data_IF_677800770728
#
_entry.id   IF_677800770728
#
_cell.length_a   1.000
_cell.length_b   1.000
_cell.length_c   1.000
_cell.angle_alpha   90.00
_cell.angle_beta   90.00
_cell.angle_gamma   90.00
#
_symmetry.space_group_name_H-M   'P 1'
#
loop_
_entity.id
_entity.type
_entity.pdbx_description
1 polymer ?
#
# COMPACT_ATOMS: atom_id res chain seq x y z
N UNK A 1 22.06 -5.44 17.46
CA UNK A 1 21.25 -4.42 16.40
C UNK A 1 20.93 -3.39 16.16
N UNK A 2 21.30 -2.86 14.80
CA UNK A 2 21.03 -1.52 14.21
C UNK A 2 20.05 -0.57 14.75
N UNK A 3 20.00 0.30 15.03
CA UNK A 3 19.68 1.25 15.64
C UNK A 3 18.36 2.14 14.28
N UNK A 4 16.96 2.26 14.69
CA UNK A 4 15.50 2.21 14.41
C UNK A 4 16.07 3.06 13.25
N UNK A 5 16.58 4.22 13.55
CA UNK A 5 17.29 5.68 12.70
C UNK A 5 18.14 4.93 11.17
N UNK A 6 18.81 3.84 11.54
CA UNK A 6 19.34 3.46 10.72
C UNK A 6 19.12 3.05 9.27
N UNK A 7 17.73 2.14 9.55
CA UNK A 7 17.04 2.16 8.42
C UNK A 7 16.35 2.79 7.64
N UNK A 8 15.75 4.43 8.41
CA UNK A 8 15.79 5.82 7.71
C UNK A 8 16.76 6.31 7.11
N UNK A 9 17.60 6.05 7.58
CA UNK A 9 18.79 6.31 6.86
C UNK A 9 19.15 5.96 5.40
N UNK A 10 18.76 4.23 5.45
CA UNK A 10 19.06 3.39 3.89
C UNK A 10 17.87 3.57 3.52
N UNK A 11 16.38 4.40 3.63
CA UNK A 11 15.56 4.61 2.62
C UNK A 11 15.68 5.84 2.43
N UNK A 12 15.91 6.99 3.23
CA UNK A 12 16.23 8.42 2.30
C UNK A 12 17.37 8.25 1.26
N UNK A 13 18.53 7.48 1.66
CA UNK A 13 19.85 7.71 0.78
C UNK A 13 19.96 6.34 -0.26
N UNK A 14 18.37 5.82 -0.29
CA UNK A 14 18.65 4.51 -1.55
C UNK A 14 18.36 5.15 -2.84
N UNK A 15 19.42 4.49 -3.78
CA UNK A 15 19.94 4.92 -5.50
C UNK A 15 18.64 4.84 -6.02
N UNK A 16 17.29 4.59 -5.90
CA UNK A 16 15.85 3.94 -6.54
C UNK A 16 15.25 4.90 -5.68
N UNK A 17 14.50 5.74 -6.82
CA UNK A 17 12.96 6.22 -6.48
C UNK A 17 12.12 5.93 -7.33
N UNK A 18 10.92 4.97 -6.55
CA UNK A 18 9.52 5.00 -7.07
C UNK A 18 8.04 5.77 -6.55
N UNK A 19 8.00 6.41 -7.79
CA UNK A 19 6.66 7.28 -7.91
C UNK A 19 5.57 6.55 -8.61
N UNK A 20 4.25 6.65 -8.15
CA UNK A 20 3.15 5.99 -8.16
C UNK A 20 2.53 6.82 -9.72
N UNK A 21 2.53 6.45 -10.82
CA UNK A 21 1.89 7.47 -12.25
C UNK A 21 0.32 6.85 -12.00
N UNK A 22 -0.09 5.57 -12.94
CA UNK A 22 -1.10 4.87 -12.55
C UNK A 22 -1.55 3.67 -12.06
N UNK A 23 -1.62 3.38 -11.37
CA UNK A 23 -1.66 2.38 -10.21
C UNK A 23 -2.44 1.24 -10.77
N UNK A 24 -3.90 1.92 -10.92
CA UNK A 24 -4.67 0.62 -12.22
C UNK A 24 -4.22 0.09 -13.28
N UNK A 25 -3.46 0.62 -13.66
CA UNK A 25 -2.55 -0.06 -14.98
C UNK A 25 -1.12 -0.22 -14.86
N UNK A 26 -1.00 -0.43 -13.07
CA UNK A 26 0.62 -0.71 -12.51
C UNK A 26 1.47 0.21 -13.31
N UNK A 27 1.34 1.33 -13.73
CA UNK A 27 2.63 1.91 -14.13
C UNK A 27 3.09 2.89 -12.92
N UNK A 28 4.37 2.66 -12.84
CA UNK A 28 5.15 3.68 -11.55
C UNK A 28 6.24 4.29 -12.93
N UNK A 29 6.86 5.36 -12.14
CA UNK A 29 8.15 5.67 -12.73
C UNK A 29 9.23 5.31 -11.96
N UNK A 30 10.34 4.93 -12.31
CA UNK A 30 11.29 4.56 -11.54
C UNK A 30 12.62 5.59 -11.81
N UNK A 31 12.60 5.90 -10.84
CA UNK A 31 14.40 7.25 -10.88
C UNK A 31 15.16 6.79 -10.79
N UNK A 32 16.91 7.22 -11.31
CA UNK A 32 17.91 6.44 -10.97
C UNK A 32 18.73 8.34 -10.22
N UNK A 33 18.63 8.08 -8.72
CA UNK A 33 19.60 9.23 -7.97
C UNK A 33 20.88 8.90 -7.93
N UNK A 34 21.79 7.97 -8.60
CA UNK A 34 22.84 7.89 -8.56
C UNK A 34 23.20 9.00 -9.66
N UNK A 35 25.07 9.12 -9.46
CA UNK A 35 25.38 10.47 -10.68
C UNK A 35 25.82 9.72 -11.60
N UNK A 36 27.09 8.92 -11.39
CA UNK A 36 27.49 7.94 -12.28
C UNK A 36 26.96 6.87 -12.53
N UNK A 37 26.63 6.29 -12.46
CA UNK A 37 25.86 4.59 -13.07
C UNK A 37 24.51 4.52 -13.36
N UNK A 38 24.10 3.62 -14.36
CA UNK A 38 23.24 3.05 -14.58
C UNK A 38 22.74 2.13 -13.08
N UNK A 39 21.41 1.99 -13.24
CA UNK A 39 20.56 0.80 -12.61
C UNK A 39 20.63 -0.99 -12.83
N UNK A 40 21.62 -0.96 -14.33
CA UNK A 40 21.73 -1.96 -14.69
C UNK A 40 22.22 -3.15 -13.69
N UNK A 41 22.67 -3.06 -13.37
CA UNK A 41 23.39 -3.87 -11.87
C UNK A 41 22.21 -4.07 -10.64
N UNK A 42 20.93 -3.90 -10.84
CA UNK A 42 19.96 -4.28 -10.04
C UNK A 42 19.06 -4.97 -10.55
N UNK A 43 18.20 -5.44 -9.95
CA UNK A 43 17.19 -6.57 -10.13
C UNK A 43 16.23 -6.21 -9.20
N UNK A 44 14.60 -6.00 -9.75
CA UNK A 44 13.63 -5.25 -9.02
C UNK A 44 12.85 -6.70 -8.52
N UNK A 45 12.54 -6.91 -7.87
CA UNK A 45 11.26 -8.08 -7.10
C UNK A 45 10.01 -6.85 -6.92
N UNK A 46 8.68 -7.13 -7.29
CA UNK A 46 7.71 -7.23 -6.91
C UNK A 46 6.79 -8.00 -6.10
N UNK A 47 5.89 -7.70 -4.97
CA UNK A 47 4.85 -8.87 -4.02
C UNK A 47 3.99 -7.76 -4.24
N UNK A 48 2.59 -8.50 -4.75
CA UNK A 48 1.31 -8.12 -4.67
C UNK A 48 0.56 -8.37 -2.99
N UNK A 49 0.51 -7.54 -2.00
CA UNK A 49 0.23 -8.46 -1.11
C UNK A 49 -1.67 -7.73 -0.32
N UNK A 50 -2.14 -8.56 0.31
CA UNK A 50 -3.53 -8.66 0.27
C UNK A 50 -3.24 -8.60 1.84
N UNK A 51 -3.91 -7.41 2.32
CA UNK A 51 -3.76 -7.80 4.21
C UNK A 51 -2.03 -7.87 4.70
N UNK A 52 -1.51 -7.38 3.96
CA UNK A 52 -0.33 -8.32 4.26
C UNK A 52 0.65 -9.59 4.15
N UNK A 53 -0.61 -9.97 3.37
CA UNK A 53 -0.29 -11.65 2.91
C UNK A 53 -0.05 -11.27 1.15
N UNK A 54 0.76 -12.62 0.75
CA UNK A 54 1.64 -12.25 -0.39
C UNK A 54 1.03 -13.15 -1.55
N UNK A 55 0.19 -12.13 -2.30
CA UNK A 55 -0.96 -12.85 -3.28
C UNK A 55 -0.52 -12.95 -4.54
N UNK A 56 0.83 -12.45 -5.27
CA UNK A 56 1.11 -12.79 -6.62
C UNK A 56 2.68 -12.19 -6.31
N UNK A 57 3.74 -12.67 -6.92
CA UNK A 57 4.89 -12.02 -7.05
C UNK A 57 5.99 -12.37 -8.03
N UNK A 58 6.34 -11.67 -8.13
CA UNK A 58 7.80 -12.03 -9.76
C UNK A 58 8.69 -10.66 -9.75
N UNK A 59 9.64 -10.96 -10.56
CA UNK A 59 11.02 -10.42 -11.53
C UNK A 59 10.44 -9.09 -12.38
N UNK A 60 11.12 -8.07 -11.77
CA UNK A 60 11.20 -6.89 -13.54
C UNK A 60 12.62 -6.14 -13.70
N UNK A 61 12.54 -6.62 -14.77
CA UNK A 61 14.04 -6.46 -15.17
C UNK A 61 14.02 -4.62 -15.79
N UNK A 62 15.52 -4.44 -14.70
CA UNK A 62 15.43 -2.61 -14.84
C UNK A 62 17.13 -2.74 -15.89
N UNK A 63 16.46 -1.85 -17.10
CA UNK A 63 17.78 -1.73 -17.95
C UNK A 63 17.58 -0.52 -18.55
N UNK A 64 18.93 0.09 -18.52
CA UNK A 64 18.93 1.60 -19.82
C UNK A 64 18.41 2.53 -18.92
N UNK A 65 18.70 2.57 -17.34
CA UNK A 65 18.07 4.18 -16.95
C UNK A 65 19.43 4.56 -16.45
N UNK A 66 20.29 5.17 -17.23
CA UNK A 66 21.22 5.82 -16.71
C UNK A 66 20.89 7.28 -15.46
N UNK A 67 22.50 7.37 -15.06
CA UNK A 67 22.97 8.43 -13.54
C UNK A 67 21.46 9.71 -14.09
N UNK A 68 20.51 10.09 -13.01
CA UNK A 68 19.88 11.20 -12.95
C UNK A 68 18.41 10.73 -14.27
N UNK A 69 18.05 9.89 -14.94
CA UNK A 69 17.20 9.39 -15.35
C UNK A 69 16.32 8.95 -14.99
N UNK A 70 15.22 8.78 -15.29
CA UNK A 70 13.62 8.02 -15.11
C UNK A 70 12.97 7.45 -16.20
N UNK A 71 12.28 6.07 -16.11
CA UNK A 71 11.86 5.42 -17.08
C UNK A 71 10.16 5.21 -16.47
N UNK A 72 9.32 5.00 -17.01
CA UNK A 72 7.81 4.93 -16.39
C UNK A 72 7.99 3.56 -17.28
N UNK A 73 7.74 2.37 -16.21
CA UNK A 73 7.17 0.96 -16.41
C UNK A 73 6.07 0.48 -15.77
N UNK A 74 5.26 -0.54 -16.51
CA UNK A 74 4.26 -1.22 -16.10
C UNK A 74 4.71 -2.33 -15.51
N UNK A 75 4.78 -2.50 -14.39
CA UNK A 75 4.73 -3.81 -13.32
C UNK A 75 4.29 -4.70 -13.62
N UNK A 76 4.58 -5.97 -14.36
CA UNK A 76 3.94 -7.19 -14.84
C UNK A 76 3.02 -7.81 -13.79
N UNK A 77 2.08 -7.54 -13.23
CA UNK A 77 0.59 -8.38 -12.65
C UNK A 77 -0.26 -8.08 -13.09
N UNK A 78 -1.13 -9.02 -12.70
CA UNK A 78 -3.20 -8.60 -13.23
C UNK A 78 -3.18 -8.57 -12.01
N UNK A 79 -4.41 -7.81 -11.95
CA UNK A 79 -5.46 -7.63 -11.00
C UNK A 79 -6.20 -9.04 -10.97
N UNK A 80 -6.51 -9.38 -9.44
CA UNK A 80 -7.23 -10.55 -9.18
C UNK A 80 -9.19 -10.31 -9.69
N UNK A 81 -9.48 -11.25 -10.41
CA UNK A 81 -10.58 -11.02 -10.70
C UNK A 81 -11.35 -11.14 -9.44
N UNK A 82 -11.47 -11.50 -8.38
CA UNK A 82 -11.75 -11.62 -7.13
C UNK A 82 -11.18 -10.79 -5.69
N UNK A 83 -11.73 -9.69 -5.20
CA UNK A 83 -11.23 -9.28 -4.63
C UNK A 83 -12.24 -9.24 -3.04
N UNK A 84 -11.22 -9.28 -1.96
CA UNK A 84 -12.26 -9.63 -0.86
C UNK A 84 -12.80 -8.29 -0.44
N UNK A 85 -14.02 -8.22 0.34
CA UNK A 85 -14.44 -6.88 0.50
C UNK A 85 -13.56 -6.19 1.93
N UNK A 86 -13.21 -4.92 1.66
CA UNK A 86 -12.70 -4.11 2.80
C UNK A 86 -11.19 -4.78 2.85
N UNK A 87 -10.49 -5.25 1.97
CA UNK A 87 -9.23 -5.91 2.05
C UNK A 87 -8.45 -4.52 1.25
N UNK A 88 -6.98 -4.32 2.12
CA UNK A 88 -6.29 -3.17 1.58
C UNK A 88 -5.02 -3.99 1.06
N UNK A 89 -4.46 -3.23 -0.23
CA UNK A 89 -3.69 -4.00 -1.58
C UNK A 89 -2.90 -3.26 -1.42
N UNK A 90 -1.15 -3.88 -1.56
CA UNK A 90 0.05 -3.09 -1.99
C UNK A 90 0.74 -3.69 -3.01
N UNK A 91 1.71 -3.09 -3.77
CA UNK A 91 2.45 -3.17 -4.13
C UNK A 91 3.97 -2.96 -3.54
N UNK A 92 4.46 -4.22 -3.21
CA UNK A 92 6.02 -4.23 -2.50
C UNK A 92 6.69 -4.44 -4.19
N UNK A 93 7.70 -3.20 -3.44
CA UNK A 93 9.30 -3.25 -4.56
C UNK A 93 10.17 -2.87 -4.41
N UNK A 94 10.83 -3.89 -4.47
CA UNK A 94 12.19 -4.18 -3.84
C UNK A 94 13.38 -4.27 -4.77
N UNK A 95 14.30 -3.31 -4.84
CA UNK A 95 15.73 -3.50 -5.46
C UNK A 95 16.37 -4.40 -4.94
N UNK A 96 17.72 -5.34 -5.62
CA UNK A 96 18.85 -5.98 -5.32
C UNK A 96 19.70 -5.96 -6.07
N UNK A 97 20.84 -6.07 -5.52
CA UNK A 97 22.24 -6.39 -6.19
C UNK A 97 21.96 -7.62 -7.19
N UNK A 98 22.50 -7.25 -7.85
CA UNK A 98 22.65 -9.05 -9.76
C UNK A 98 23.57 -9.57 -9.16
N UNK A 99 24.48 -9.43 -9.03
CA UNK A 99 26.14 -9.73 -8.65
C UNK A 99 26.81 -9.29 -7.05
N UNK A 100 27.56 -9.98 -6.54
CA UNK A 100 28.22 -9.64 -5.24
C UNK A 100 29.21 -8.23 -5.73
N UNK A 101 29.02 -7.78 -4.69
CA UNK A 101 30.29 -5.89 -5.05
C UNK A 101 31.45 -6.70 -3.84
N UNK A 102 32.22 -5.49 -3.76
CA UNK A 102 32.98 -5.29 -3.00
C UNK A 102 32.80 -5.13 -1.66
N UNK A 103 31.62 -4.66 -1.19
CA UNK A 103 30.55 -4.16 0.12
C UNK A 103 29.72 -4.75 0.24
N UNK A 104 28.63 -5.94 -0.72
CA UNK A 104 27.85 -6.99 -0.18
C UNK A 104 27.91 -8.05 -0.79
N UNK A 105 27.04 -9.15 -0.92
CA UNK A 105 26.92 -10.26 -1.40
C UNK A 105 25.92 -9.92 -2.51
N UNK A 106 25.26 -10.90 -3.51
CA UNK A 106 24.68 -10.52 -4.37
C UNK A 106 23.08 -11.00 -3.87
N UNK A 107 22.13 -10.06 -4.55
CA UNK A 107 20.87 -10.11 -4.06
C UNK A 107 20.92 -9.19 -2.56
N UNK A 108 21.23 -8.61 -2.42
CA UNK A 108 21.47 -7.37 -1.15
C UNK A 108 20.27 -6.24 -1.78
N UNK A 109 19.33 -6.46 -0.46
CA UNK A 109 18.36 -4.60 -0.39
C UNK A 109 19.49 -3.43 -0.38
N UNK A 110 18.97 -2.89 -1.84
CA UNK A 110 19.47 -1.42 -1.89
C UNK A 110 18.39 -0.53 -1.57
N UNK A 111 17.16 -0.47 -2.24
CA UNK A 111 16.16 0.36 -2.06
C UNK A 111 14.91 -0.84 -2.22
N UNK A 112 14.11 -0.15 -1.65
CA UNK A 112 12.36 -0.63 -1.27
C UNK A 112 11.17 0.61 -1.60
N UNK A 113 10.45 0.06 -2.00
CA UNK A 113 9.34 0.90 -2.04
C UNK A 113 7.52 0.18 -1.61
N UNK A 114 6.62 1.14 -1.23
CA UNK A 114 5.48 -0.02 -0.99
C UNK A 114 4.59 1.16 -1.50
N UNK A 115 3.68 0.82 -2.34
CA UNK A 115 2.96 1.61 -3.13
C UNK A 115 1.41 1.20 -2.52
N UNK A 116 0.06 2.18 -2.57
CA UNK A 116 -1.29 1.76 -1.67
C UNK A 116 -1.88 1.43 -4.00
N UNK A 117 -2.79 0.50 -3.58
CA UNK A 117 -3.06 -0.10 -4.70
C UNK A 117 -4.86 0.61 -4.79
N UNK A 118 -5.31 1.07 -5.57
CA UNK A 118 -6.65 1.99 -5.38
C UNK A 118 -7.40 0.71 -5.83
N UNK A 119 -8.01 0.45 -5.40
CA UNK A 119 -8.65 -1.13 -5.38
C UNK A 119 -10.06 -1.14 -4.30
N UNK A 120 -11.11 -0.70 -5.20
CA UNK A 120 -12.50 -0.64 -4.22
C UNK A 120 -13.00 -2.11 -3.86
N UNK A 121 -13.01 -2.04 -3.22
CA UNK A 121 -14.49 -3.78 -2.79
C UNK A 121 -14.79 -3.11 -1.64
N UNK A 122 -16.52 -2.75 -1.88
CA UNK A 122 -17.30 -2.32 -1.32
C UNK A 122 -17.60 -3.97 0.27
N UNK A 123 -17.30 -2.64 1.15
CA UNK A 123 -17.22 -3.65 2.13
C UNK A 123 -19.00 -4.28 2.21
N UNK A 124 -19.22 -5.28 1.95
CA UNK A 124 -20.73 -6.05 2.38
C UNK A 124 -20.89 -6.83 3.48
N UNK A 125 -21.39 -5.76 4.53
CA UNK A 125 -22.16 -6.24 5.63
C UNK A 125 -23.41 -7.03 5.54
N UNK A 126 -23.19 -7.97 5.86
CA UNK A 126 -23.84 -8.65 5.75
C UNK A 126 -25.10 -8.33 7.06
N UNK A 127 -26.38 -7.93 6.71
CA UNK A 127 -27.59 -7.46 7.41
C UNK A 127 -27.90 -8.82 8.78
N UNK A 128 -27.50 -9.58 9.94
CA UNK A 128 -28.02 -10.33 10.18
C UNK A 128 -29.68 -9.76 10.34
N UNK A 129 -30.67 -9.88 9.85
CA UNK A 129 -31.72 -9.68 10.14
C UNK A 129 -32.11 -10.28 11.22
N UNK A 130 -31.73 -9.30 12.60
CA UNK A 130 -32.70 -10.29 14.10
C UNK A 130 -33.92 -9.47 13.58
N UNK A 131 -35.11 -10.56 13.63
CA UNK A 131 -35.90 -10.23 14.27
C UNK A 131 -36.32 -9.85 15.68
N UNK A 132 -36.47 -8.47 15.63
CA UNK A 132 -36.70 -7.28 16.74
C UNK A 132 -38.29 -7.55 16.97
N UNK A 133 -38.62 -8.92 17.69
CA UNK A 133 -40.37 -8.72 18.26
C UNK A 133 -40.09 -7.77 19.29
N UNK A 134 -40.64 -6.61 18.53
CA UNK A 134 -40.68 -5.37 19.57
C UNK A 134 -41.94 -4.82 18.97
N UNK A 135 -42.90 -4.50 19.41
CA UNK A 135 -43.67 -3.08 19.35
C UNK A 135 -42.95 -1.71 19.25
N UNK A 136 -42.44 -0.88 17.76
CA UNK A 136 -42.03 0.12 18.29
C UNK A 136 -42.90 1.16 18.24
N UNK A 137 -43.43 1.81 19.24
CA UNK A 137 -44.14 3.37 19.89
C UNK A 137 -43.86 4.35 19.15
N UNK A 138 -44.29 5.07 18.02
CA UNK A 138 -43.85 6.03 17.28
C UNK A 138 -44.20 6.93 18.30
N UNK A 139 -43.61 7.85 18.88
CA UNK A 139 -43.86 8.95 19.31
C UNK A 139 -42.51 9.32 20.44
N UNK A 140 -41.60 9.79 19.89
CA UNK A 140 -41.05 11.28 20.53
C UNK A 140 -39.01 11.31 19.61
N UNK A 141 -39.41 12.00 19.19
CA UNK A 141 -37.77 13.05 18.49
C UNK A 141 -37.19 13.54 20.37
N UNK A 142 -36.90 12.44 20.90
CA UNK A 142 -35.91 13.44 21.98
C UNK A 142 -34.66 11.77 22.12
N UNK A 143 -33.85 11.99 21.75
CA UNK A 143 -32.19 11.21 21.83
C UNK A 143 -32.39 9.69 22.56
N UNK A 144 -32.24 8.99 21.63
CA UNK A 144 -31.95 7.44 21.50
C UNK A 144 -30.52 7.35 21.12
N UNK A 145 -29.84 7.51 23.11
CA UNK A 145 -28.83 7.09 22.76
C UNK A 145 -28.44 4.81 22.74
N UNK A 146 -27.76 5.00 22.00
CA UNK A 146 -27.96 3.48 21.81
C UNK A 146 -26.40 3.03 22.43
N UNK A 147 -26.12 2.52 24.02
CA UNK A 147 -25.52 2.23 25.03
C UNK A 147 -25.19 0.33 24.05
N UNK A 148 -24.75 0.66 23.71
CA UNK A 148 -23.91 -1.02 23.35
C UNK A 148 -22.76 -1.25 24.44
N UNK A 149 -23.01 -2.57 24.76
CA UNK A 149 -21.84 -3.05 25.81
C UNK A 149 -20.83 -3.62 25.43
N UNK A 150 -19.81 -2.92 24.12
CA UNK A 150 -18.60 -2.79 24.42
C UNK A 150 -18.35 -2.58 23.20
N UNK A 151 -17.21 -1.99 22.97
CA UNK A 151 -16.54 -0.89 21.83
C UNK A 151 -17.20 -0.18 21.44
N UNK A 152 -17.49 1.19 21.62
CA UNK A 152 -18.23 2.49 20.68
C UNK A 152 -16.85 2.65 19.77
N UNK A 153 -17.34 2.54 18.65
CA UNK A 153 -16.97 3.23 17.08
C UNK A 153 -17.83 3.68 16.52
N UNK A 154 -18.32 5.24 16.96
CA UNK A 154 -19.48 6.02 15.91
C UNK A 154 -18.65 6.27 15.26
N UNK A 155 -19.30 6.30 13.81
CA UNK A 155 -19.05 6.51 12.05
C UNK A 155 -20.26 7.42 12.12
N UNK A 156 -20.49 9.13 12.36
CA UNK A 156 -21.23 9.46 11.54
C UNK A 156 -20.95 10.57 9.77
N UNK A 157 -21.65 9.61 9.10
CA UNK A 157 -20.90 10.06 7.43
C UNK A 157 -22.62 11.04 7.45
N UNK A 158 -22.68 12.46 7.73
CA UNK A 158 -23.63 12.90 6.96
C UNK A 158 -23.66 14.55 7.67
N UNK A 159 -23.35 15.57 6.39
CA UNK A 159 -23.62 16.81 6.39
C UNK A 159 -23.16 17.91 7.31
N UNK A 160 -21.85 18.33 7.38
CA UNK A 160 -21.51 19.69 7.53
C UNK A 160 -21.59 20.30 8.88
N UNK A 161 -21.18 20.59 9.75
CA UNK A 161 -20.03 21.53 10.30
C UNK A 161 -19.16 20.80 11.30
N UNK A 162 -18.17 21.18 11.62
CA UNK A 162 -16.91 21.30 12.53
C UNK A 162 -17.08 22.34 13.41
N UNK A 163 -16.26 21.77 14.60
CA UNK A 163 -16.04 22.51 15.71
C UNK A 163 -16.58 22.62 16.98
N UNK A 164 -16.37 22.42 18.34
CA UNK A 164 -15.16 22.37 19.21
C UNK A 164 -15.26 21.75 20.06
N UNK A 165 -14.23 20.73 21.35
CA UNK A 165 -14.36 20.63 22.48
C UNK A 165 -13.87 21.99 23.43
N UNK A 166 -14.30 22.01 24.05
CA UNK A 166 -13.85 22.54 25.38
C UNK A 166 -14.28 21.55 26.41
#
# INVERSE_FOLDING_TARGET
VPHPVMNECKYLFQPVTVTPLKMRQSLVRIENRRYFSSLDDLKCFWQVRENGKILLEGGLKIKGIGPGETTDISVPFKYPSEMSPGASYHLDLVFRTAEKTSWCPAGYEVAREQLELPLVCPITFDTVATEIEGSVDTSAYHNAQYVQKNEAVSFVMALGLELELD
#
